data_IF_488659156742
#
_entry.id   IF_488659156742
#
_cell.length_a   1.000
_cell.length_b   1.000
_cell.length_c   1.000
_cell.angle_alpha   90.00
_cell.angle_beta   90.00
_cell.angle_gamma   90.00
#
_symmetry.space_group_name_H-M   'P 1'
#
loop_
_entity.id
_entity.type
_entity.pdbx_description
1 polymer ?
#
# COMPACT_ATOMS: atom_id res chain seq x y z
N UNK A 1 6.60 -1.47 15.85
CA UNK A 1 7.00 -2.07 14.03
C UNK A 1 6.04 -3.41 13.55
N UNK A 2 5.79 -2.75 12.74
CA UNK A 2 4.61 -3.51 11.99
C UNK A 2 4.98 -4.06 10.14
N UNK A 3 4.73 -4.90 9.71
CA UNK A 3 5.08 -5.20 8.24
C UNK A 3 3.83 -4.97 7.30
N UNK A 4 3.95 -3.47 6.53
CA UNK A 4 2.84 -3.75 5.88
C UNK A 4 3.01 -4.29 4.03
N UNK A 5 2.17 -4.92 3.45
CA UNK A 5 2.34 -5.29 2.15
C UNK A 5 1.46 -4.10 1.46
N UNK A 6 1.95 -3.83 0.03
CA UNK A 6 1.39 -2.90 -0.85
C UNK A 6 1.72 -3.46 -2.28
N UNK A 7 0.88 -2.62 -3.19
CA UNK A 7 1.22 -3.10 -4.80
C UNK A 7 1.15 -1.89 -5.53
N UNK A 8 2.04 -2.35 -6.61
CA UNK A 8 1.51 -0.87 -7.53
C UNK A 8 0.44 -1.12 -8.42
N UNK A 9 -0.77 -0.09 -8.77
CA UNK A 9 -1.59 0.32 -9.42
C UNK A 9 -1.08 -0.20 -10.76
N UNK A 10 -2.22 -1.29 -11.53
CA UNK A 10 -2.18 -1.85 -12.69
C UNK A 10 -0.92 -2.38 -13.17
N UNK A 11 0.15 -2.97 -12.12
CA UNK A 11 1.37 -4.01 -12.52
C UNK A 11 1.11 -5.04 -11.55
N UNK A 12 0.47 -6.53 -12.22
CA UNK A 12 0.43 -8.05 -11.75
C UNK A 12 1.64 -7.46 -11.11
N UNK A 13 1.48 -8.73 -10.23
CA UNK A 13 3.02 -9.59 -9.67
C UNK A 13 3.53 -8.39 -8.32
N UNK A 14 3.25 -7.23 -8.31
CA UNK A 14 3.52 -6.36 -8.01
C UNK A 14 4.40 -6.00 -6.91
N UNK A 15 3.31 -7.13 -5.67
CA UNK A 15 3.54 -6.64 -4.27
C UNK A 15 4.98 -6.87 -3.77
N UNK A 16 4.96 -6.03 -2.56
CA UNK A 16 5.99 -6.06 -1.57
C UNK A 16 5.66 -5.26 -0.25
N UNK A 17 6.99 -5.54 0.50
CA UNK A 17 6.51 -5.55 1.82
C UNK A 17 7.33 -4.16 2.31
N UNK A 18 7.15 -3.13 2.93
CA UNK A 18 7.67 -2.46 3.68
C UNK A 18 7.53 -2.39 5.16
N UNK A 19 8.93 -1.75 6.22
CA UNK A 19 8.68 -2.11 8.03
C UNK A 19 8.51 -0.23 8.02
N UNK A 20 7.38 -0.40 9.11
CA UNK A 20 6.90 0.99 9.73
C UNK A 20 7.03 0.62 11.20
N UNK A 21 6.89 1.62 11.80
CA UNK A 21 6.62 1.99 13.05
C UNK A 21 5.40 2.57 13.55
N UNK A 22 4.40 2.17 14.42
CA UNK A 22 3.65 2.69 14.78
C UNK A 22 3.28 4.18 14.79
N UNK A 23 4.03 4.43 15.29
CA UNK A 23 3.65 6.27 15.33
C UNK A 23 4.31 6.96 13.74
N UNK A 24 4.92 6.15 13.07
CA UNK A 24 5.44 6.80 11.83
C UNK A 24 4.07 7.01 11.08
N UNK A 25 4.41 8.49 10.20
CA UNK A 25 3.13 8.98 9.79
C UNK A 25 3.51 8.75 8.10
N UNK A 26 2.32 8.95 7.61
CA UNK A 26 2.30 9.03 5.88
C UNK A 26 3.01 9.30 5.12
N UNK A 27 3.98 10.37 5.35
CA UNK A 27 5.22 11.16 4.75
C UNK A 27 6.71 9.96 4.87
N UNK A 28 6.59 9.52 6.47
CA UNK A 28 7.34 8.36 6.80
C UNK A 28 7.03 7.12 6.11
N UNK A 29 6.11 6.44 5.91
CA UNK A 29 5.82 5.64 4.71
C UNK A 29 6.26 5.38 3.55
N UNK A 30 5.36 6.83 2.98
CA UNK A 30 5.90 7.62 1.57
C UNK A 30 7.38 7.15 0.99
N UNK A 31 8.31 7.86 2.35
CA UNK A 31 9.94 7.91 2.11
C UNK A 31 10.63 6.30 2.30
N UNK A 32 9.73 5.26 3.18
CA UNK A 32 10.23 4.04 3.14
C UNK A 32 9.84 3.50 1.93
N UNK A 33 8.63 3.42 1.16
CA UNK A 33 8.29 2.44 -0.30
C UNK A 33 9.44 3.23 -1.30
N UNK A 34 9.61 4.52 -1.37
CA UNK A 34 10.85 5.19 -1.83
C UNK A 34 11.61 4.69 -1.96
N UNK A 35 12.50 4.14 -0.80
CA UNK A 35 14.04 3.66 -0.62
C UNK A 35 13.78 2.43 -0.91
N UNK A 36 12.62 1.17 -0.26
CA UNK A 36 12.41 0.47 -1.02
C UNK A 36 12.54 -0.36 -2.35
N UNK A 37 11.52 0.48 -3.31
CA UNK A 37 11.34 0.63 -4.72
C UNK A 37 12.90 1.24 -5.42
N UNK A 38 13.44 1.85 -5.08
CA UNK A 38 14.59 2.73 -5.58
C UNK A 38 14.22 4.22 -6.11
N UNK A 39 13.02 4.68 -5.97
CA UNK A 39 12.00 5.55 -7.33
C UNK A 39 12.79 6.72 -6.77
N UNK A 40 13.79 7.23 -7.86
CA UNK A 40 14.15 8.60 -7.87
C UNK A 40 13.67 9.65 -8.12
N UNK A 41 12.21 9.75 -8.01
CA UNK A 41 11.41 10.99 -7.82
C UNK A 41 10.80 11.26 -6.25
N UNK A 42 10.70 12.38 -5.90
CA UNK A 42 10.38 12.88 -4.87
C UNK A 42 9.06 12.00 -3.88
N UNK A 43 9.20 11.83 -2.61
CA UNK A 43 8.32 10.96 -2.24
C UNK A 43 6.95 11.13 -1.69
N UNK A 44 6.87 12.64 -1.63
CA UNK A 44 5.49 13.23 -1.71
C UNK A 44 4.56 13.21 -3.19
N UNK A 45 5.25 12.95 -4.30
CA UNK A 45 4.73 12.30 -5.69
C UNK A 45 4.08 11.55 -5.29
N UNK A 46 4.44 9.86 -4.63
CA UNK A 46 3.69 8.75 -4.24
C UNK A 46 2.27 9.15 -3.82
N UNK A 47 1.17 8.59 -4.26
CA UNK A 47 -0.24 8.84 -3.80
C UNK A 47 -0.12 7.20 -3.30
N UNK A 48 -0.66 7.10 -2.42
CA UNK A 48 -0.96 6.14 -1.48
C UNK A 48 -2.56 6.01 -1.66
N UNK A 49 -3.44 4.63 -1.48
CA UNK A 49 -4.60 4.09 -1.33
C UNK A 49 -4.62 3.42 -0.67
N UNK A 50 -5.67 3.76 0.50
CA UNK A 50 -6.19 2.41 1.77
C UNK A 50 -6.58 1.52 0.46
N UNK A 51 -6.46 0.27 1.20
CA UNK A 51 -7.06 -1.10 0.87
C UNK A 51 -8.11 -0.73 1.83
N UNK A 52 -9.37 -0.16 1.68
CA UNK A 52 -10.17 -0.22 2.87
C UNK A 52 -11.48 -1.08 1.91
N UNK A 53 -12.08 -1.92 2.83
CA UNK A 53 -13.98 -1.99 2.48
C UNK A 53 -14.74 -0.42 1.69
N UNK A 54 -15.90 -1.15 1.21
CA UNK A 54 -16.77 0.12 0.95
C UNK A 54 -17.33 0.55 2.28
N UNK A 55 -17.55 -0.05 3.21
CA UNK A 55 -17.76 0.37 4.61
C UNK A 55 -16.53 1.28 5.59
N UNK A 56 -15.29 1.39 4.51
CA UNK A 56 -14.23 2.56 5.15
C UNK A 56 -13.34 1.44 6.55
N UNK A 57 -14.23 -0.05 6.87
CA UNK A 57 -13.18 -0.97 7.11
C UNK A 57 -11.96 -1.11 6.52
N UNK A 58 -10.95 -1.69 7.29
CA UNK A 58 -9.56 -2.06 7.00
C UNK A 58 -10.13 -3.60 6.34
N UNK A 59 -9.20 -3.81 5.10
CA UNK A 59 -9.16 -5.17 4.89
C UNK A 59 -8.90 -6.38 5.80
N UNK A 60 -9.69 -6.73 6.05
CA UNK A 60 -8.72 -8.54 6.32
C UNK A 60 -8.12 -8.94 6.01
N UNK A 61 -7.19 -9.85 6.49
CA UNK A 61 -5.77 -10.26 6.46
C UNK A 61 -6.79 -11.66 5.32
N UNK A 62 -7.38 -11.95 5.43
CA UNK A 62 -7.98 -13.42 5.14
C UNK A 62 -9.06 -13.03 4.09
N UNK A 63 -9.44 -11.60 3.59
CA UNK A 63 -10.51 -11.22 2.98
C UNK A 63 -10.08 -11.00 1.23
N UNK A 64 -10.93 -11.85 0.78
CA UNK A 64 -9.88 -11.94 -0.80
C UNK A 64 -9.58 -10.87 -2.12
N UNK A 65 -9.92 -9.46 -1.63
CA UNK A 65 -9.29 -8.29 -2.15
C UNK A 65 -7.53 -8.40 -1.23
N UNK A 66 -7.58 -8.77 -0.42
CA UNK A 66 -6.61 -8.26 0.44
C UNK A 66 -5.29 -9.69 -0.34
N UNK A 67 -6.01 -10.94 -0.40
CA UNK A 67 -4.98 -11.77 -0.49
C UNK A 67 -5.06 -11.64 -2.36
N UNK A 68 -5.31 -10.75 -3.39
CA UNK A 68 -5.57 -10.80 -4.61
C UNK A 68 -4.25 -9.20 -4.73
N UNK A 69 -4.25 -8.51 -3.27
CA UNK A 69 -3.31 -7.68 -3.25
C UNK A 69 -2.02 -8.19 -2.82
N UNK A 70 -1.81 -9.07 -2.24
CA UNK A 70 -0.67 -10.00 -1.94
C UNK A 70 0.22 -10.68 -3.04
N UNK A 71 -0.64 -10.87 -4.36
CA UNK A 71 -0.39 -11.64 -5.03
C UNK A 71 -0.35 -10.16 -6.39
N UNK A 72 -0.71 -8.88 -6.19
CA UNK A 72 -0.39 -7.89 -6.86
C UNK A 72 -1.63 -7.79 -7.93
N UNK A 73 -2.31 -8.49 -7.90
CA UNK A 73 -4.02 -8.76 -8.79
C UNK A 73 -4.67 -7.77 -8.24
N UNK A 74 -5.36 -6.19 -8.83
CA UNK A 74 -5.66 -5.40 -8.15
C UNK A 74 -6.94 -4.52 -8.99
N UNK A 75 -8.02 -4.93 -8.97
CA UNK A 75 -9.22 -4.54 -9.46
C UNK A 75 -9.53 -3.13 -8.90
N UNK A 76 -10.17 -2.00 -9.67
CA UNK A 76 -10.21 -0.58 -9.09
C UNK A 76 -11.20 -0.37 -8.29
N UNK A 77 -11.11 -0.59 -6.75
CA UNK A 77 -11.65 -0.14 -5.42
C UNK A 77 -11.15 0.35 -5.06
N UNK A 78 -10.07 2.08 -5.15
CA UNK A 78 -9.65 2.90 -4.20
C UNK A 78 -10.41 4.22 -3.91
N UNK A 79 -10.27 4.86 -2.32
CA UNK A 79 -10.45 5.96 -2.13
C UNK A 79 -9.11 6.38 -2.31
N UNK A 80 -8.98 7.97 -2.49
CA UNK A 80 -7.45 8.23 -2.00
C UNK A 80 -7.67 8.45 -0.34
N UNK A 81 -6.34 8.08 0.01
CA UNK A 81 -5.53 8.65 1.42
C UNK A 81 -5.85 10.01 1.12
N UNK A 82 -6.72 11.35 1.65
CA UNK A 82 -6.59 12.30 1.92
C UNK A 82 -5.74 12.73 3.14
#
# INVERSE_FOLDING_TARGET
MVKLFCAIVGVAGSAFSVRVDEDDSVDDLKKAIKVEKMYQFPADKLQLFLAKTDDGAWLPDDDPVALQLEKGEIDDVRKPIT
#
